data_IF_418675613188
#
_entry.id   IF_418675613188
#
_cell.length_a   1.000
_cell.length_b   1.000
_cell.length_c   1.000
_cell.angle_alpha   90.00
_cell.angle_beta   90.00
_cell.angle_gamma   90.00
#
_symmetry.space_group_name_H-M   'P 1'
#
loop_
_entity.id
_entity.type
_entity.pdbx_description
1 polymer ?
#
# COMPACT_ATOMS: atom_id res chain seq x y z
N UNK A 1 -31.15 54.02 18.70
CA UNK A 1 -31.82 53.51 19.66
C UNK A 1 -31.64 51.86 19.71
N UNK A 2 -30.39 51.30 20.49
CA UNK A 2 -29.39 51.27 21.22
C UNK A 2 -28.62 50.17 21.51
N UNK A 3 -27.54 51.14 21.61
CA UNK A 3 -26.38 49.82 22.12
C UNK A 3 -25.96 48.72 22.67
N UNK A 4 -25.46 47.54 22.70
CA UNK A 4 -24.97 46.80 23.55
C UNK A 4 -23.71 46.36 23.02
N UNK A 5 -22.35 46.48 23.35
CA UNK A 5 -21.41 45.53 22.97
C UNK A 5 -21.01 44.43 24.61
N UNK A 6 -20.42 43.14 24.25
CA UNK A 6 -20.08 42.73 25.21
C UNK A 6 -18.66 41.68 24.79
N UNK A 7 -17.40 41.83 24.22
CA UNK A 7 -16.87 41.11 24.76
C UNK A 7 -15.96 40.86 26.02
N UNK A 8 -15.98 39.73 26.10
CA UNK A 8 -15.21 38.92 27.38
C UNK A 8 -13.60 38.33 27.35
N UNK A 9 -12.91 39.17 28.28
CA UNK A 9 -11.30 39.51 28.20
C UNK A 9 -10.78 38.47 28.65
N UNK A 10 -9.60 37.61 28.49
CA UNK A 10 -8.37 36.75 29.17
C UNK A 10 -8.47 37.17 31.05
N UNK A 11 -7.64 36.39 31.48
CA UNK A 11 -7.22 36.55 32.76
C UNK A 11 -6.06 35.44 33.06
N UNK A 12 -4.92 36.21 33.16
CA UNK A 12 -3.38 35.86 33.06
C UNK A 12 -2.91 35.75 34.74
N UNK A 13 -2.19 34.83 34.58
CA UNK A 13 -0.61 34.62 35.70
C UNK A 13 -0.81 34.92 37.06
N UNK A 14 -0.48 34.15 37.59
CA UNK A 14 0.25 33.67 39.25
C UNK A 14 1.33 33.38 39.36
N UNK A 15 2.26 33.63 39.71
CA UNK A 15 3.93 33.18 39.62
C UNK A 15 3.51 33.11 41.85
N UNK A 16 4.58 32.04 42.07
CA UNK A 16 4.98 31.47 43.23
C UNK A 16 6.91 31.77 42.95
N UNK A 17 7.35 32.39 43.75
CA UNK A 17 8.97 32.90 44.21
C UNK A 17 9.36 31.47 45.59
N UNK A 18 10.53 30.95 44.67
CA UNK A 18 11.83 31.02 45.37
C UNK A 18 12.25 29.87 46.68
N UNK A 19 13.34 29.26 46.72
CA UNK A 19 14.10 29.42 47.20
C UNK A 19 15.45 28.46 47.16
N UNK A 20 16.67 28.44 47.85
CA UNK A 20 17.65 28.45 46.80
C UNK A 20 18.67 27.06 47.71
N UNK A 21 19.16 25.88 47.33
CA UNK A 21 20.68 25.73 47.88
C UNK A 21 21.38 25.12 47.33
N UNK A 22 22.80 25.65 46.91
CA UNK A 22 24.15 25.57 46.20
C UNK A 22 24.51 23.70 46.63
N UNK A 23 24.74 23.36 45.40
CA UNK A 23 26.51 22.81 45.50
C UNK A 23 26.59 21.74 44.92
N UNK A 24 28.29 21.28 44.21
CA UNK A 24 28.86 20.45 43.97
C UNK A 24 28.57 19.21 42.54
N UNK A 25 29.01 19.67 41.24
CA UNK A 25 29.98 18.53 40.30
C UNK A 25 29.82 17.12 40.79
N UNK A 26 29.68 16.50 39.71
CA UNK A 26 30.24 15.40 39.23
C UNK A 26 29.78 15.07 37.71
N UNK A 27 30.58 15.24 36.75
CA UNK A 27 30.81 14.62 35.46
C UNK A 27 30.56 13.14 35.37
N UNK A 28 30.02 12.21 35.01
CA UNK A 28 30.53 11.61 33.73
C UNK A 28 29.76 11.17 32.88
N UNK A 29 30.24 11.45 31.68
CA UNK A 29 30.15 11.25 30.26
C UNK A 29 31.28 10.08 29.95
N UNK A 30 31.55 8.84 29.18
CA UNK A 30 30.11 8.69 28.42
C UNK A 30 29.81 6.92 28.28
N UNK A 31 28.33 6.50 28.11
CA UNK A 31 27.86 5.55 27.33
C UNK A 31 27.67 5.29 26.21
N UNK A 32 28.47 4.39 25.69
CA UNK A 32 28.85 4.29 24.30
C UNK A 32 27.29 3.72 23.92
N UNK A 33 26.54 4.06 22.97
CA UNK A 33 25.35 3.46 22.26
C UNK A 33 26.05 2.32 21.76
N UNK A 34 24.82 0.79 22.41
CA UNK A 34 25.40 0.02 21.21
C UNK A 34 24.85 -0.40 19.83
N UNK A 35 25.81 -0.30 18.84
CA UNK A 35 25.57 -0.80 17.58
C UNK A 35 24.54 -1.44 17.18
N UNK A 36 23.51 -1.19 16.52
CA UNK A 36 22.39 -1.99 15.90
C UNK A 36 23.22 -3.47 15.68
N UNK A 37 22.59 -4.35 16.28
CA UNK A 37 22.88 -5.95 15.65
C UNK A 37 22.74 -5.96 14.07
N UNK A 38 23.94 -6.84 13.50
CA UNK A 38 23.80 -6.85 11.80
C UNK A 38 23.00 -7.50 12.02
N UNK A 39 22.16 -7.06 11.06
CA UNK A 39 20.53 -8.12 10.19
C UNK A 39 20.76 -9.06 10.30
N UNK A 40 19.88 -10.18 10.60
CA UNK A 40 20.52 -12.01 10.54
C UNK A 40 21.18 -12.22 8.93
N UNK A 41 22.39 -12.45 9.15
CA UNK A 41 22.97 -13.29 7.64
C UNK A 41 22.35 -14.24 7.04
N UNK A 42 21.57 -14.31 6.04
CA UNK A 42 20.58 -15.37 5.03
C UNK A 42 22.00 -16.29 5.32
N UNK A 43 21.64 -17.24 5.64
CA UNK A 43 22.19 -18.64 5.54
C UNK A 43 23.05 -18.83 4.16
N UNK A 44 24.06 -18.62 4.21
CA UNK A 44 24.90 -19.02 3.27
C UNK A 44 24.83 -20.83 3.29
N UNK A 45 24.02 -21.30 2.09
CA UNK A 45 24.21 -23.03 1.86
C UNK A 45 25.32 -23.47 1.90
N UNK A 46 25.40 -24.55 2.99
CA UNK A 46 26.58 -25.18 2.73
C UNK A 46 26.45 -26.20 1.79
N UNK A 47 27.55 -26.34 0.90
CA UNK A 47 26.96 -27.44 -0.32
C UNK A 47 27.33 -28.58 0.33
N UNK A 48 27.48 -29.16 1.09
CA UNK A 48 27.10 -31.00 1.30
C UNK A 48 25.74 -31.38 0.80
N UNK A 49 25.53 -31.76 -0.37
CA UNK A 49 24.43 -32.30 -0.93
C UNK A 49 24.38 -33.95 -1.21
N UNK A 50 23.58 -34.16 -0.46
CA UNK A 50 22.51 -35.24 -0.75
C UNK A 50 21.70 -35.65 -1.49
N UNK A 51 21.46 -36.61 -2.42
CA UNK A 51 20.98 -36.77 -3.70
C UNK A 51 19.53 -36.75 -4.18
N UNK A 52 18.77 -36.08 -3.01
CA UNK A 52 17.11 -36.06 -3.14
C UNK A 52 16.49 -34.51 -2.93
N UNK A 53 17.46 -33.37 -3.01
CA UNK A 53 16.61 -32.26 -2.48
C UNK A 53 16.77 -31.69 -3.78
N UNK A 54 16.06 -31.37 -4.67
CA UNK A 54 15.65 -30.32 -5.58
C UNK A 54 14.88 -29.12 -4.98
N UNK A 55 15.63 -28.07 -4.93
CA UNK A 55 15.48 -26.56 -4.20
C UNK A 55 14.17 -26.71 -4.54
N UNK A 56 13.48 -25.69 -3.43
CA UNK A 56 11.89 -25.52 -4.21
C UNK A 56 11.85 -23.97 -4.20
N UNK A 57 11.21 -23.96 -5.52
CA UNK A 57 10.89 -22.25 -6.13
C UNK A 57 9.61 -22.14 -6.79
N UNK A 58 9.24 -21.01 -6.57
CA UNK A 58 8.43 -20.54 -6.99
C UNK A 58 8.32 -19.77 -8.39
N UNK A 59 7.01 -20.10 -9.66
CA UNK A 59 7.59 -20.01 -10.78
C UNK A 59 6.08 -19.49 -10.77
N UNK A 60 5.23 -18.97 -10.07
CA UNK A 60 4.09 -18.43 -10.37
C UNK A 60 3.55 -17.04 -10.71
N UNK A 61 3.37 -16.31 -12.36
CA UNK A 61 3.54 -14.90 -12.88
C UNK A 61 3.19 -14.15 -11.46
N UNK A 62 3.14 -12.66 -11.47
CA UNK A 62 3.32 -12.00 -12.25
C UNK A 62 5.21 -11.80 -12.10
N UNK A 63 5.69 -11.83 -10.32
CA UNK A 63 6.86 -11.65 -9.78
C UNK A 63 8.22 -12.74 -9.42
N UNK A 64 7.49 -14.38 -9.56
CA UNK A 64 8.60 -14.99 -9.32
C UNK A 64 9.60 -15.86 -10.45
N UNK A 65 8.29 -15.46 -11.52
CA UNK A 65 8.84 -16.05 -12.75
C UNK A 65 9.96 -15.43 -13.69
N UNK A 66 10.50 -14.32 -12.67
CA UNK A 66 11.52 -13.48 -13.50
C UNK A 66 12.97 -14.32 -13.46
N UNK A 67 13.71 -14.13 -14.03
CA UNK A 67 15.24 -15.11 -13.66
C UNK A 67 16.11 -14.25 -12.88
N UNK A 68 15.91 -13.01 -12.27
CA UNK A 68 16.77 -12.23 -11.26
C UNK A 68 16.11 -12.42 -9.91
N UNK A 69 14.66 -12.89 -9.98
CA UNK A 69 13.86 -12.30 -9.05
C UNK A 69 13.81 -14.12 -8.40
N UNK A 70 13.87 -15.27 -9.10
CA UNK A 70 14.03 -16.50 -8.31
C UNK A 70 14.28 -16.75 -6.97
N UNK A 71 13.46 -17.17 -6.05
CA UNK A 71 14.04 -17.47 -4.56
C UNK A 71 13.84 -18.76 -4.20
N UNK A 72 14.70 -19.36 -4.16
CA UNK A 72 15.34 -21.02 -3.88
C UNK A 72 14.65 -21.10 -2.09
N UNK A 73 14.12 -21.82 -2.06
CA UNK A 73 13.63 -22.68 -0.43
C UNK A 73 13.68 -23.38 -0.17
N UNK A 74 14.17 -23.74 0.92
CA UNK A 74 14.69 -25.12 1.57
C UNK A 74 13.79 -25.96 1.56
N UNK A 75 12.80 -25.39 2.16
CA UNK A 75 11.41 -26.66 2.64
C UNK A 75 10.11 -25.91 1.86
N UNK A 76 9.35 -27.04 1.44
CA UNK A 76 7.73 -26.98 1.37
C UNK A 76 7.42 -25.91 1.68
N UNK A 77 7.34 -25.48 3.20
CA UNK A 77 6.27 -24.93 4.06
C UNK A 77 6.70 -23.37 4.08
N UNK A 78 8.01 -23.47 3.64
CA UNK A 78 8.50 -22.11 3.29
C UNK A 78 7.88 -21.38 1.93
N UNK A 79 8.27 -22.39 0.88
CA UNK A 79 7.71 -21.97 -0.32
C UNK A 79 5.93 -21.59 -0.08
N UNK A 80 5.31 -22.25 0.26
CA UNK A 80 3.64 -22.38 0.69
C UNK A 80 3.41 -20.63 1.29
N UNK A 81 4.08 -20.61 2.34
CA UNK A 81 4.16 -19.17 3.24
C UNK A 81 4.48 -17.87 1.87
N UNK A 82 5.20 -18.32 1.30
CA UNK A 82 5.70 -17.18 0.30
C UNK A 82 4.07 -17.32 -0.46
N UNK A 83 4.01 -18.08 -1.13
CA UNK A 83 2.76 -18.22 -1.94
C UNK A 83 1.53 -17.67 -1.34
N UNK A 84 1.36 -17.84 -0.02
CA UNK A 84 0.21 -17.21 0.80
C UNK A 84 0.04 -15.83 0.57
N UNK A 85 1.50 -15.42 0.86
CA UNK A 85 2.14 -13.80 0.94
C UNK A 85 2.13 -13.19 0.13
N UNK A 86 2.47 -13.71 -1.47
CA UNK A 86 2.70 -12.88 -2.59
C UNK A 86 1.83 -13.50 -3.74
N UNK A 87 1.02 -14.33 -3.75
CA UNK A 87 0.29 -15.07 -4.49
C UNK A 87 -1.43 -14.82 -4.06
N UNK A 88 -1.75 -14.59 -3.03
CA UNK A 88 -3.04 -15.07 -2.27
C UNK A 88 -4.02 -13.95 -3.00
N UNK A 89 -3.99 -13.08 -3.20
CA UNK A 89 -4.30 -11.46 -3.73
C UNK A 89 -3.75 -10.75 -4.88
N UNK A 90 -4.11 -11.43 -6.10
CA UNK A 90 -3.69 -11.04 -7.35
C UNK A 90 -4.67 -10.14 -8.06
N UNK A 91 -4.84 -9.27 -8.88
CA UNK A 91 -6.08 -8.90 -9.74
C UNK A 91 -5.55 -9.33 -11.12
N UNK A 92 -6.21 -10.13 -11.04
CA UNK A 92 -6.51 -10.78 -12.50
C UNK A 92 -7.70 -10.06 -13.45
N UNK A 93 -7.98 -9.48 -13.13
CA UNK A 93 -9.28 -8.50 -13.89
C UNK A 93 -9.18 -8.29 -15.46
N UNK A 94 -9.28 -8.44 -16.29
CA UNK A 94 -8.69 -7.66 -17.72
C UNK A 94 -8.95 -6.45 -17.90
N UNK A 95 -8.12 -5.81 -18.81
CA UNK A 95 -7.67 -4.25 -18.87
C UNK A 95 -7.18 -4.43 -20.45
N UNK A 96 -8.27 -3.14 -21.15
CA UNK A 96 -7.85 -2.88 -22.61
C UNK A 96 -6.06 -1.83 -22.45
N UNK A 97 -5.68 -2.82 -23.57
CA UNK A 97 -4.24 -2.58 -23.59
C UNK A 97 -4.09 -1.51 -24.43
N UNK A 98 -3.70 -0.35 -23.98
CA UNK A 98 -3.28 1.23 -24.29
C UNK A 98 -2.25 1.07 -25.31
N UNK A 99 -1.54 0.07 -25.38
CA UNK A 99 -0.04 0.22 -25.84
C UNK A 99 -0.11 0.63 -27.49
N UNK A 100 -1.45 -0.21 -28.00
CA UNK A 100 -1.55 0.10 -29.36
C UNK A 100 -1.43 1.54 -29.79
N UNK A 101 -0.67 2.39 -30.86
CA UNK A 101 -0.63 3.10 -31.47
C UNK A 101 -2.20 3.51 -31.91
N UNK A 102 -2.90 4.69 -31.48
CA UNK A 102 -3.85 5.19 -32.08
C UNK A 102 -3.47 5.43 -33.58
N UNK A 103 -3.78 4.77 -34.91
CA UNK A 103 -3.11 5.12 -36.03
C UNK A 103 -3.39 6.46 -36.23
N UNK A 104 -2.22 6.99 -36.97
CA UNK A 104 -1.98 8.48 -37.04
C UNK A 104 -2.49 9.39 -38.26
N UNK A 105 -3.66 9.12 -38.69
CA UNK A 105 -4.29 9.39 -39.65
C UNK A 105 -6.14 9.46 -39.76
N UNK A 106 -6.44 9.70 -38.15
CA UNK A 106 -8.05 9.61 -38.09
C UNK A 106 -8.80 8.40 -39.01
N UNK A 107 -8.21 7.76 -39.56
CA UNK A 107 -9.11 6.82 -40.40
C UNK A 107 -9.46 5.62 -39.75
N UNK A 108 -10.59 5.68 -39.11
CA UNK A 108 -11.86 4.64 -39.27
C UNK A 108 -11.34 2.69 -39.23
N UNK A 109 -10.77 2.45 -37.94
CA UNK A 109 -10.38 1.37 -38.06
C UNK A 109 -11.35 0.13 -38.75
N UNK A 110 -12.42 0.38 -38.88
CA UNK A 110 -13.11 -0.46 -40.04
C UNK A 110 -12.28 -0.51 -41.74
N UNK A 111 -11.56 0.14 -42.33
CA UNK A 111 -10.73 0.08 -43.52
C UNK A 111 -9.73 -0.54 -43.65
N UNK A 112 -9.34 -1.03 -42.69
CA UNK A 112 -7.87 -1.88 -42.79
C UNK A 112 -8.15 -2.92 -42.71
N UNK A 113 -8.13 -3.75 -43.84
CA UNK A 113 -8.34 -5.31 -43.88
C UNK A 113 -7.59 -6.38 -43.04
N UNK A 114 -7.48 -6.25 -41.36
CA UNK A 114 -6.73 -6.64 -40.93
C UNK A 114 -7.60 -7.17 -39.61
N UNK A 115 -8.16 -8.42 -39.49
CA UNK A 115 -9.06 -9.11 -38.21
C UNK A 115 -9.32 -8.07 -37.10
N UNK A 116 -10.91 -8.07 -36.98
CA UNK A 116 -11.58 -7.29 -36.04
C UNK A 116 -11.57 -7.58 -34.88
N UNK A 117 -10.41 -8.67 -34.46
CA UNK A 117 -10.66 -9.19 -32.94
C UNK A 117 -9.39 -8.90 -32.32
N UNK A 118 -8.58 -8.76 -32.30
CA UNK A 118 -7.73 -7.86 -31.90
C UNK A 118 -7.43 -7.02 -30.96
N UNK A 119 -8.33 -6.62 -29.67
CA UNK A 119 -8.33 -5.96 -29.21
C UNK A 119 -7.39 -6.66 -27.87
N UNK A 120 -6.25 -6.16 -27.62
CA UNK A 120 -5.17 -6.57 -26.70
C UNK A 120 -5.93 -6.57 -25.20
N UNK A 121 -6.57 -7.67 -24.63
CA UNK A 121 -6.98 -7.14 -23.27
C UNK A 121 -5.25 -7.75 -22.61
N UNK A 122 -4.66 -7.48 -21.56
CA UNK A 122 -4.26 -7.83 -20.53
C UNK A 122 -4.38 -8.06 -19.22
N UNK A 123 -4.42 -9.23 -18.56
CA UNK A 123 -4.54 -9.23 -17.13
C UNK A 123 -3.45 -7.81 -16.15
N UNK A 124 -4.47 -6.99 -15.05
CA UNK A 124 -4.22 -6.32 -14.03
C UNK A 124 -2.73 -7.13 -13.62
N UNK A 125 -2.76 -7.65 -12.85
CA UNK A 125 -1.61 -8.72 -12.75
C UNK A 125 -0.65 -7.53 -10.99
N UNK A 126 -1.62 -7.09 -9.93
CA UNK A 126 -1.40 -6.34 -9.24
C UNK A 126 -1.06 -6.98 -7.86
N UNK A 127 -0.36 -6.96 -7.12
CA UNK A 127 -0.44 -7.84 -6.32
C UNK A 127 -0.81 -7.32 -4.99
N UNK A 128 -1.77 -7.70 -4.10
CA UNK A 128 -1.99 -7.23 -2.76
C UNK A 128 -1.79 -8.01 -1.01
N UNK A 129 -1.61 -7.47 -0.08
CA UNK A 129 -1.66 -8.03 0.93
C UNK A 129 -2.61 -8.93 1.73
N UNK A 130 -3.71 -7.94 1.19
CA UNK A 130 -4.90 -8.42 2.00
C UNK A 130 -6.23 -8.41 1.17
N UNK A 131 -7.28 -9.27 0.98
CA UNK A 131 -8.23 -9.94 0.25
C UNK A 131 -9.16 -8.00 0.05
N UNK A 132 -9.56 -7.43 1.18
CA UNK A 132 -9.75 -6.02 1.23
C UNK A 132 -9.36 -5.29 0.80
N UNK A 133 -8.15 -5.01 0.50
CA UNK A 133 -7.04 -4.55 -0.35
C UNK A 133 -7.41 -4.55 -1.76
N UNK A 134 -7.45 -5.82 -2.07
CA UNK A 134 -7.73 -6.52 -3.57
C UNK A 134 -9.13 -5.80 -4.55
N UNK A 135 -10.26 -6.09 -3.33
CA UNK A 135 -11.53 -6.00 -3.21
C UNK A 135 -11.11 -4.20 -3.43
N UNK A 136 -11.30 -3.53 -2.91
CA UNK A 136 -11.01 -2.06 -3.36
C UNK A 136 -10.30 -1.63 -4.55
N UNK A 137 -9.06 -2.49 -5.09
CA UNK A 137 -8.59 -2.43 -6.05
C UNK A 137 -9.82 -2.56 -7.36
N UNK A 138 -10.21 -3.47 -7.22
CA UNK A 138 -11.15 -4.01 -8.70
C UNK A 138 -12.36 -2.60 -8.37
N UNK A 139 -13.17 -2.38 -7.38
CA UNK A 139 -14.12 -1.65 -7.44
C UNK A 139 -13.58 -0.42 -7.66
N UNK A 140 -12.42 0.15 -7.48
CA UNK A 140 -11.63 1.67 -7.72
C UNK A 140 -11.08 1.80 -9.27
N UNK A 141 -10.61 0.96 -9.45
CA UNK A 141 -9.51 0.65 -10.59
C UNK A 141 -10.10 0.52 -12.01
N UNK A 142 -11.19 -0.63 -11.49
CA UNK A 142 -11.47 -1.60 -12.64
C UNK A 142 -13.18 -2.09 -12.66
N UNK A 143 -13.72 -1.07 -11.86
CA UNK A 143 -15.24 -1.09 -12.05
C UNK A 143 -15.86 0.19 -13.11
N UNK A 144 -16.35 0.36 -14.16
CA UNK A 144 -16.80 1.41 -15.11
C UNK A 144 -18.22 2.07 -13.64
N UNK A 145 -18.70 1.04 -13.64
CA UNK A 145 -19.48 1.81 -12.78
C UNK A 145 -19.32 2.28 -11.30
N UNK A 146 -18.44 2.43 -10.63
CA UNK A 146 -18.02 3.16 -9.68
C UNK A 146 -17.02 3.95 -10.30
N UNK A 147 -16.77 4.13 -11.45
CA UNK A 147 -15.78 5.54 -12.21
C UNK A 147 -17.04 6.64 -12.38
N UNK A 148 -18.24 5.68 -13.00
CA UNK A 148 -19.54 7.18 -13.26
C UNK A 148 -20.20 7.56 -11.83
N UNK A 149 -20.17 6.94 -11.13
CA UNK A 149 -20.72 7.06 -9.65
C UNK A 149 -19.96 7.88 -9.12
N UNK A 150 -18.31 8.14 -9.14
CA UNK A 150 -17.62 8.84 -8.58
C UNK A 150 -17.48 10.24 -9.54
N UNK A 151 -17.93 9.97 -11.09
CA UNK A 151 -17.84 11.23 -11.69
C UNK A 151 -19.11 11.97 -11.82
N UNK A 152 -20.15 11.32 -10.92
CA UNK A 152 -21.10 12.50 -10.14
C UNK A 152 -21.09 12.66 -8.91
N UNK A 153 -20.03 12.19 -8.05
CA UNK A 153 -19.37 12.73 -6.95
C UNK A 153 -20.11 11.57 -5.82
N UNK A 154 -20.68 10.76 -6.38
CA UNK A 154 -20.60 9.81 -5.21
C UNK A 154 -19.34 9.14 -4.29
N UNK A 155 -19.40 8.39 -3.10
CA UNK A 155 -18.66 8.02 -2.44
C UNK A 155 -18.40 6.63 -2.28
N UNK A 156 -18.01 6.43 -3.90
CA UNK A 156 -17.34 4.81 -3.86
C UNK A 156 -16.35 4.58 -3.34
N UNK A 157 -15.27 5.08 -2.51
CA UNK A 157 -13.89 4.74 -2.35
C UNK A 157 -14.43 4.56 -0.21
N UNK A 158 -13.98 3.30 -0.34
CA UNK A 158 -14.17 2.87 1.40
C UNK A 158 -13.25 2.57 2.37
N UNK A 159 -13.30 2.56 3.65
CA UNK A 159 -12.32 2.58 4.64
C UNK A 159 -11.29 0.44 3.98
N UNK A 160 -10.03 0.77 4.72
CA UNK A 160 -9.22 0.06 4.31
C UNK A 160 -9.54 -1.09 5.76
N UNK A 161 -10.16 -1.10 6.63
CA UNK A 161 -10.87 -1.49 7.71
C UNK A 161 -12.19 -2.63 7.02
N UNK A 162 -12.10 -3.95 7.31
CA UNK A 162 -13.42 -4.33 6.36
C UNK A 162 -14.66 -4.47 7.89
N UNK A 163 -16.07 -4.55 7.78
CA UNK A 163 -16.99 -4.00 8.39
C UNK A 163 -16.47 -5.78 9.92
N UNK A 164 -17.57 -5.46 10.87
CA UNK A 164 -17.59 -4.45 11.61
C UNK A 164 -16.94 -3.45 11.83
N UNK A 165 -15.70 -3.28 11.68
CA UNK A 165 -13.97 -2.43 12.14
C UNK A 165 -14.46 -0.82 11.65
N UNK A 166 -15.32 -0.85 10.22
CA UNK A 166 -15.12 0.59 9.70
C UNK A 166 -15.76 0.64 8.69
N UNK A 167 -17.42 1.20 8.30
CA UNK A 167 -18.36 1.35 7.64
C UNK A 167 -18.30 2.83 6.70
N UNK A 168 -17.60 3.75 6.97
CA UNK A 168 -16.75 4.53 6.41
C UNK A 168 -16.71 4.86 4.54
N UNK A 169 -17.47 5.17 3.82
CA UNK A 169 -17.15 5.51 2.43
C UNK A 169 -16.96 7.01 2.19
N UNK A 170 -16.32 7.61 0.92
CA UNK A 170 -15.32 8.83 1.03
C UNK A 170 -15.53 8.54 -0.66
N UNK A 171 -15.94 10.39 -0.83
CA UNK A 171 -15.94 11.14 -2.26
C UNK A 171 -14.15 10.79 -3.15
N UNK A 172 -13.22 11.03 -2.21
CA UNK A 172 -11.75 11.05 -2.30
C UNK A 172 -10.85 10.44 -1.44
N UNK A 173 -10.16 9.63 -2.55
CA UNK A 173 -9.14 8.95 -1.35
C UNK A 173 -8.04 9.91 -0.57
N UNK A 174 -8.03 11.40 -0.48
CA UNK A 174 -7.50 12.30 0.22
C UNK A 174 -8.22 12.09 1.55
N UNK A 175 -9.82 12.20 1.84
CA UNK A 175 -10.47 12.10 2.56
C UNK A 175 -10.05 10.97 3.41
N UNK A 176 -10.17 9.13 2.59
CA UNK A 176 -9.86 8.27 2.94
C UNK A 176 -8.76 8.48 3.70
N UNK A 177 -7.55 8.63 3.88
CA UNK A 177 -5.80 8.56 3.62
C UNK A 177 -5.94 9.47 5.69
N UNK A 178 -6.83 10.82 5.40
CA UNK A 178 -7.06 11.25 6.98
C UNK A 178 -8.00 10.62 7.59
N UNK A 179 -9.04 9.57 7.18
CA UNK A 179 -10.11 9.24 8.35
C UNK A 179 -8.80 7.92 9.03
N UNK A 180 -7.73 7.23 8.17
CA UNK A 180 -7.18 6.67 8.15
C UNK A 180 -6.02 6.98 9.22
N UNK A 181 -5.71 7.87 9.26
CA UNK A 181 -4.28 8.47 9.87
C UNK A 181 -5.15 8.63 11.72
N UNK A 182 -6.21 9.64 11.25
CA UNK A 182 -7.15 10.22 12.64
C UNK A 182 -7.85 9.16 13.29
N UNK A 183 -8.21 7.95 12.81
CA UNK A 183 -9.34 7.00 13.22
C UNK A 183 -9.12 5.78 13.86
N UNK A 184 -7.93 5.57 12.85
CA UNK A 184 -7.33 4.28 12.84
C UNK A 184 -5.79 4.15 13.09
N UNK A 185 -5.34 5.46 13.59
CA UNK A 185 -4.10 5.74 13.62
C UNK A 185 -2.95 4.82 12.63
N UNK A 186 -3.24 4.71 11.10
CA UNK A 186 -2.44 4.28 10.36
C UNK A 186 -0.73 5.54 10.59
N UNK A 187 0.41 5.16 10.23
CA UNK A 187 1.32 5.97 10.21
C UNK A 187 1.49 6.89 8.80
N UNK A 188 1.30 8.22 9.29
CA UNK A 188 1.09 9.00 7.80
C UNK A 188 2.29 8.43 6.75
N UNK A 189 3.03 7.95 6.83
CA UNK A 189 4.41 7.43 5.66
C UNK A 189 3.88 5.56 5.04
N UNK A 190 2.52 5.74 5.71
CA UNK A 190 1.66 4.18 5.30
C UNK A 190 1.71 4.99 3.50
N UNK A 191 2.07 3.76 3.08
CA UNK A 191 1.55 3.94 1.35
C UNK A 191 0.02 4.05 1.12
N UNK A 192 -0.76 4.69 1.31
CA UNK A 192 -2.53 4.76 1.13
C UNK A 192 -2.34 4.16 -0.47
N UNK A 193 -1.81 4.32 -1.37
CA UNK A 193 -1.75 4.74 -2.90
C UNK A 193 -1.64 2.60 -3.50
N UNK A 194 -1.95 2.04 -2.13
CA UNK A 194 -1.71 0.50 -2.19
C UNK A 194 -2.62 0.18 -3.10
N UNK A 195 -3.98 0.41 -3.08
CA UNK A 195 -5.19 0.29 -4.02
C UNK A 195 -4.90 0.68 -5.22
N UNK A 196 -4.00 1.41 -6.00
CA UNK A 196 -4.01 1.54 -7.17
C UNK A 196 -2.47 1.03 -7.79
N UNK A 197 -1.65 0.99 -6.73
CA UNK A 197 0.02 0.18 -7.41
C UNK A 197 0.03 -0.88 -7.33
N UNK A 198 -0.75 -1.67 -6.07
CA UNK A 198 -0.38 -3.13 -5.33
C UNK A 198 1.15 -2.89 -4.79
N UNK A 199 1.44 -4.16 -4.23
CA UNK A 199 3.01 -3.69 -3.72
C UNK A 199 4.29 -4.61 -4.46
N UNK A 200 4.39 -4.20 -4.91
CA UNK A 200 5.40 -4.75 -6.47
C UNK A 200 6.32 -3.50 -6.38
#
# INVERSE_FOLDING_TARGET
MEYESSRVKRRRSASITSSSASSSSSSPSPSRSPSPAPVPKYHRTDHSLTPTDTPFTCNLPPTCSQPHTITSYATEEELLRHQETFHRWVCRTPIKDRSQPTPPDGVPTRFVSGNPDGKGWKECGKVFPDERLLHLHQTETHDPIAQTRQARGEKIFECFVPPPGCVKTFANPARRRRHLIDKHRYPEQYFFAITNHGVR
#
